data_IF_311493977227
#
_entry.id   IF_311493977227
#
_cell.length_a   1.000
_cell.length_b   1.000
_cell.length_c   1.000
_cell.angle_alpha   90.00
_cell.angle_beta   90.00
_cell.angle_gamma   90.00
#
_symmetry.space_group_name_H-M   'P 1'
#
loop_
_entity.id
_entity.type
_entity.pdbx_description
1 polymer ?
#
# COMPACT_ATOMS: atom_id res chain seq x y z
N UNK A 1 23.98 -73.84 11.67
CA UNK A 1 23.62 -74.83 11.92
C UNK A 1 22.26 -74.66 11.60
N UNK A 2 21.59 -74.94 10.38
CA UNK A 2 21.22 -76.39 9.42
C UNK A 2 20.14 -77.31 10.11
N UNK A 3 19.42 -77.89 9.11
CA UNK A 3 18.28 -78.86 9.19
C UNK A 3 16.84 -78.71 10.10
N UNK A 4 15.59 -79.59 9.80
CA UNK A 4 15.49 -79.81 8.60
C UNK A 4 13.76 -79.92 8.30
N UNK A 5 13.30 -79.55 7.23
CA UNK A 5 12.05 -80.47 6.62
C UNK A 5 11.85 -81.75 7.11
N UNK A 6 10.64 -82.28 6.86
CA UNK A 6 9.58 -82.27 5.43
C UNK A 6 8.33 -82.46 5.99
N UNK A 7 7.28 -82.31 4.83
CA UNK A 7 6.26 -83.22 4.51
C UNK A 7 4.67 -83.75 4.61
N UNK A 8 3.82 -84.05 4.24
CA UNK A 8 3.59 -84.52 3.32
C UNK A 8 1.99 -84.84 3.52
N UNK A 9 1.72 -84.33 1.49
CA UNK A 9 0.01 -84.55 0.86
C UNK A 9 -1.10 -85.86 1.59
N UNK A 10 -2.21 -85.12 0.58
CA UNK A 10 -2.96 -86.28 -0.20
C UNK A 10 -4.03 -87.13 0.38
N UNK A 11 -4.78 -87.29 -0.06
CA UNK A 11 -6.25 -87.02 -1.05
C UNK A 11 -7.99 -87.40 -0.54
N UNK A 12 -9.25 -86.79 -1.50
CA UNK A 12 -9.52 -87.36 -2.34
C UNK A 12 -10.94 -87.69 -1.64
N UNK A 13 -12.25 -87.17 -2.09
CA UNK A 13 -13.41 -87.99 -2.80
C UNK A 13 -14.20 -87.86 -1.57
N UNK A 14 -15.72 -87.77 -1.93
CA UNK A 14 -16.53 -87.84 -3.02
C UNK A 14 -18.22 -87.55 -2.29
N UNK A 15 -18.78 -86.95 -3.54
CA UNK A 15 -20.36 -86.82 -3.14
C UNK A 15 -20.93 -87.87 -2.50
N UNK A 16 -22.48 -88.03 -2.10
CA UNK A 16 -23.49 -87.76 -2.78
C UNK A 16 -24.78 -87.29 -2.34
N UNK A 17 -25.39 -86.74 -3.44
CA UNK A 17 -27.51 -87.21 -3.14
C UNK A 17 -28.31 -86.63 -2.17
N UNK A 18 -29.58 -85.35 -2.79
CA UNK A 18 -30.33 -85.67 -2.69
C UNK A 18 -31.46 -84.81 -1.45
N UNK A 19 -32.32 -83.65 -1.65
CA UNK A 19 -33.76 -83.55 -1.91
C UNK A 19 -34.54 -83.76 -1.06
N UNK A 20 -36.14 -83.41 -1.28
CA UNK A 20 -36.62 -81.73 -1.65
C UNK A 20 -37.51 -81.25 -0.74
N UNK A 21 -38.18 -80.07 -1.15
CA UNK A 21 -39.51 -79.41 -1.00
C UNK A 21 -39.47 -78.35 0.18
N UNK A 22 -40.23 -77.12 0.20
CA UNK A 22 -41.32 -76.72 -0.45
C UNK A 22 -41.09 -75.29 -1.28
N UNK A 23 -41.48 -74.60 -2.08
CA UNK A 23 -42.54 -74.12 -2.32
C UNK A 23 -43.19 -72.82 -1.85
N UNK A 24 -43.13 -72.02 -2.41
CA UNK A 24 -44.16 -71.03 -2.65
C UNK A 24 -43.85 -69.68 -3.44
N UNK A 25 -44.56 -69.12 -4.51
CA UNK A 25 -44.47 -68.05 -5.56
C UNK A 25 -45.23 -67.18 -5.20
N UNK A 26 -44.79 -66.26 -5.21
CA UNK A 26 -45.48 -65.05 -6.01
C UNK A 26 -44.36 -64.29 -6.31
N UNK A 27 -44.97 -64.05 -7.91
CA UNK A 27 -44.50 -63.13 -9.27
C UNK A 27 -45.38 -62.00 -8.82
N UNK A 28 -44.36 -60.74 -8.75
CA UNK A 28 -44.83 -59.60 -9.43
C UNK A 28 -43.93 -58.79 -9.83
N UNK A 29 -43.72 -58.67 -11.32
CA UNK A 29 -43.18 -57.59 -12.49
C UNK A 29 -43.68 -56.74 -12.53
N UNK A 30 -43.20 -55.63 -12.48
CA UNK A 30 -43.07 -54.15 -12.85
C UNK A 30 -42.48 -53.69 -13.38
N UNK A 31 -42.22 -53.17 -14.72
CA UNK A 31 -40.74 -52.73 -15.30
C UNK A 31 -40.72 -51.22 -14.84
N UNK A 32 -39.61 -50.27 -14.27
CA UNK A 32 -39.01 -49.34 -14.55
C UNK A 32 -38.06 -49.64 -13.62
N UNK A 33 -36.82 -49.05 -15.14
CA UNK A 33 -36.55 -47.79 -15.85
C UNK A 33 -35.58 -46.79 -14.72
N UNK A 34 -33.99 -47.10 -14.90
CA UNK A 34 -33.45 -46.93 -14.05
C UNK A 34 -32.79 -45.51 -13.26
N UNK A 35 -32.24 -45.37 -12.79
CA UNK A 35 -30.95 -44.60 -12.39
C UNK A 35 -29.81 -45.20 -11.64
N UNK A 36 -28.55 -44.77 -12.03
CA UNK A 36 -27.53 -45.87 -11.27
C UNK A 36 -27.20 -44.66 -10.58
N UNK A 37 -27.35 -45.10 -8.98
CA UNK A 37 -27.02 -43.86 -7.57
C UNK A 37 -25.58 -44.41 -7.86
N UNK A 38 -24.63 -43.54 -8.18
CA UNK A 38 -23.67 -43.12 -7.79
C UNK A 38 -23.86 -42.32 -6.48
N UNK A 39 -23.22 -43.16 -5.20
CA UNK A 39 -22.54 -42.42 -4.06
C UNK A 39 -21.51 -42.10 -4.34
N UNK A 40 -21.35 -40.73 -5.15
CA UNK A 40 -20.04 -40.10 -5.15
C UNK A 40 -20.09 -39.28 -3.46
N UNK A 41 -18.99 -39.99 -2.83
CA UNK A 41 -18.61 -39.05 -1.62
C UNK A 41 -18.28 -37.65 -2.32
N UNK A 42 -18.76 -36.45 -2.28
CA UNK A 42 -18.82 -35.35 -2.36
C UNK A 42 -17.48 -35.25 -1.56
N UNK A 43 -16.13 -35.51 -1.86
CA UNK A 43 -14.80 -34.96 -1.09
C UNK A 43 -14.73 -33.58 -2.11
N UNK A 44 -15.08 -32.45 -0.84
CA UNK A 44 -15.24 -31.42 -0.94
C UNK A 44 -13.45 -31.66 -1.92
N UNK A 45 -12.98 -31.28 -3.05
CA UNK A 45 -12.10 -31.49 -3.94
C UNK A 45 -12.15 -29.94 -3.36
N UNK A 46 -11.13 -29.18 -2.32
CA UNK A 46 -10.54 -27.96 -1.65
C UNK A 46 -9.35 -27.72 -3.20
N UNK A 47 -10.65 -27.06 -4.28
CA UNK A 47 -9.93 -26.19 -5.42
C UNK A 47 -8.90 -25.01 -4.44
N UNK A 48 -7.97 -24.63 -4.57
CA UNK A 48 -6.61 -23.90 -4.07
C UNK A 48 -7.51 -22.01 -4.19
N UNK A 49 -8.52 -22.08 -3.12
CA UNK A 49 -9.02 -20.69 -2.99
C UNK A 49 -7.96 -19.72 -2.66
N UNK A 50 -7.10 -19.60 -3.07
CA UNK A 50 -6.45 -18.41 -2.71
C UNK A 50 -6.94 -17.11 -3.79
N UNK A 51 -7.41 -16.03 -3.37
CA UNK A 51 -8.07 -15.66 -4.44
C UNK A 51 -6.97 -14.72 -5.26
N UNK A 52 -7.48 -13.69 -5.51
CA UNK A 52 -6.56 -12.80 -6.79
C UNK A 52 -5.57 -12.61 -5.88
N UNK A 53 -4.06 -12.25 -6.76
CA UNK A 53 -2.81 -11.91 -6.50
C UNK A 53 -2.96 -10.14 -6.41
N UNK A 54 -2.74 -9.42 -5.46
CA UNK A 54 -2.36 -8.18 -5.69
C UNK A 54 -0.57 -7.95 -5.44
N UNK A 55 0.05 -7.24 -6.10
CA UNK A 55 1.43 -6.77 -5.33
C UNK A 55 1.67 -5.22 -6.01
N UNK A 56 2.10 -4.40 -4.65
CA UNK A 56 2.18 -3.03 -4.52
C UNK A 56 3.49 -2.80 -4.57
N UNK A 57 3.79 -1.64 -4.96
CA UNK A 57 5.42 -1.07 -4.76
C UNK A 57 5.71 -0.84 -3.68
N UNK A 58 4.90 -0.14 -2.81
CA UNK A 58 5.32 0.09 -1.31
C UNK A 58 4.49 -0.55 -0.01
N UNK A 59 4.75 -0.81 1.05
CA UNK A 59 3.94 -0.92 2.40
C UNK A 59 2.07 -0.23 2.26
N UNK A 60 2.65 1.18 2.02
CA UNK A 60 1.62 2.12 1.74
C UNK A 60 0.59 1.53 0.91
N UNK A 61 0.74 1.38 -0.78
CA UNK A 61 -0.18 0.70 -1.55
C UNK A 61 -0.46 -0.67 -1.07
N UNK A 62 0.01 -1.57 -0.50
CA UNK A 62 -0.17 -2.87 -0.15
C UNK A 62 -1.14 -2.62 1.17
N UNK A 63 -1.30 -1.64 2.15
CA UNK A 63 -1.89 -1.71 3.04
C UNK A 63 -3.50 -1.18 2.89
N UNK A 64 -3.07 -0.51 1.90
CA UNK A 64 -4.63 0.55 1.13
C UNK A 64 -5.34 -0.78 0.47
N UNK A 65 -4.47 -1.27 -0.58
CA UNK A 65 -5.15 -2.66 -1.15
C UNK A 65 -5.48 -3.79 -0.31
N UNK A 66 -4.63 -3.97 0.73
CA UNK A 66 -5.29 -5.23 1.79
C UNK A 66 -6.48 -4.91 2.51
N UNK A 67 -6.47 -3.27 3.27
CA UNK A 67 -7.69 -3.69 3.67
C UNK A 67 -9.17 -3.14 2.53
N UNK A 68 -9.00 -3.28 1.14
CA UNK A 68 -10.22 -2.96 0.42
C UNK A 68 -10.38 -4.58 0.17
N UNK A 69 -9.43 -5.74 -0.10
CA UNK A 69 -9.26 -6.72 -0.68
C UNK A 69 -10.00 -7.90 0.83
N UNK A 70 -9.44 -7.16 2.36
CA UNK A 70 -9.89 -8.20 3.50
C UNK A 70 -9.34 -9.53 2.65
N UNK A 71 -10.22 -10.63 3.41
CA UNK A 71 -9.48 -12.14 3.36
C UNK A 71 -9.49 -12.72 1.62
N UNK A 72 -10.69 -12.10 0.90
CA UNK A 72 -10.62 -12.60 -0.48
C UNK A 72 -9.64 -12.08 -1.48
N UNK A 73 -8.32 -11.50 -1.10
CA UNK A 73 -7.12 -11.29 -2.36
C UNK A 73 -6.29 -11.66 -1.16
N UNK A 74 -4.99 -12.14 -2.10
CA UNK A 74 -3.66 -11.98 -1.25
C UNK A 74 -2.85 -10.87 -2.09
N UNK A 75 -2.20 -10.01 -0.98
CA UNK A 75 -1.52 -8.51 -1.21
C UNK A 75 -0.10 -8.96 -0.57
N UNK A 76 1.24 -8.28 -1.23
CA UNK A 76 2.17 -8.32 -0.81
C UNK A 76 3.01 -6.84 -1.92
N UNK A 77 3.61 -6.72 -0.80
CA UNK A 77 4.83 -5.36 -1.13
C UNK A 77 6.21 -5.38 -1.50
N UNK A 78 6.34 -4.57 -3.02
CA UNK A 78 8.22 -5.30 -3.40
C UNK A 78 9.02 -4.35 -2.38
N UNK A 79 8.54 -3.15 -1.79
CA UNK A 79 9.47 -2.40 -0.49
C UNK A 79 8.54 -2.76 0.73
N UNK A 80 9.14 -3.79 1.62
CA UNK A 80 9.01 -3.88 2.54
C UNK A 80 9.20 -3.64 3.88
N UNK A 81 10.66 -2.96 3.60
CA UNK A 81 11.40 -2.64 4.93
C UNK A 81 11.16 -0.92 5.34
N UNK A 82 10.36 -0.94 6.43
CA UNK A 82 10.29 0.03 6.73
C UNK A 82 11.24 1.45 6.99
N UNK A 83 13.04 0.76 6.83
CA UNK A 83 14.09 1.95 6.73
C UNK A 83 14.84 1.87 5.32
N UNK A 84 13.97 1.53 4.21
CA UNK A 84 14.19 1.47 2.97
C UNK A 84 13.81 3.23 2.20
N UNK A 85 14.58 3.65 1.91
CA UNK A 85 14.53 4.79 1.03
C UNK A 85 14.25 4.21 -0.74
N UNK A 86 12.25 4.47 -0.86
CA UNK A 86 12.31 4.06 -2.17
C UNK A 86 12.80 4.30 -3.16
N UNK A 87 13.14 6.03 -3.48
CA UNK A 87 13.52 6.45 -4.43
C UNK A 87 14.52 5.82 -5.10
N UNK A 88 16.00 5.47 -4.05
CA UNK A 88 17.02 4.22 -4.15
C UNK A 88 16.96 2.70 -4.16
N UNK A 89 15.89 2.55 -4.55
CA UNK A 89 15.64 1.10 -4.76
C UNK A 89 15.36 0.40 -5.84
N UNK A 90 16.82 -0.88 -5.74
CA UNK A 90 16.97 -1.18 -6.87
C UNK A 90 16.04 -2.67 -6.96
N UNK A 91 15.05 -2.78 -7.92
CA UNK A 91 14.36 -4.34 -7.69
C UNK A 91 15.00 -5.55 -8.26
N UNK A 92 15.08 -7.00 -7.58
CA UNK A 92 15.74 -7.78 -8.25
C UNK A 92 14.98 -8.42 -9.51
N UNK A 93 15.17 -9.50 -9.64
CA UNK A 93 14.73 -10.51 -10.55
C UNK A 93 13.25 -11.09 -10.04
N UNK A 94 12.94 -11.40 -8.93
CA UNK A 94 12.12 -11.65 -8.05
C UNK A 94 10.50 -10.99 -8.34
N UNK A 95 11.44 -9.57 -7.81
CA UNK A 95 10.26 -8.31 -7.32
C UNK A 95 9.98 -8.28 -8.75
N UNK A 96 10.44 -8.42 -10.18
CA UNK A 96 10.31 -8.42 -11.82
C UNK A 96 9.10 -9.67 -11.87
N UNK A 97 9.55 -10.25 -11.21
CA UNK A 97 8.64 -11.66 -11.23
C UNK A 97 7.15 -11.45 -10.87
N UNK A 98 7.53 -10.96 -9.56
CA UNK A 98 5.89 -10.80 -8.74
C UNK A 98 5.07 -9.77 -9.25
N UNK A 99 5.41 -8.36 -9.49
CA UNK A 99 4.62 -7.53 -10.40
C UNK A 99 4.45 -8.56 -11.81
N UNK A 100 5.04 -9.13 -12.59
CA UNK A 100 4.63 -9.64 -14.57
C UNK A 100 3.67 -11.26 -13.88
N UNK A 101 3.50 -11.13 -12.63
CA UNK A 101 2.60 -12.29 -12.39
C UNK A 101 1.39 -12.52 -11.34
N UNK A 102 1.21 -10.92 -11.21
CA UNK A 102 0.36 -10.38 -10.38
C UNK A 102 -1.14 -10.33 -11.04
N UNK A 103 -2.16 -10.44 -10.69
CA UNK A 103 -3.44 -10.29 -10.63
C UNK A 103 -4.20 -8.73 -11.27
N UNK A 104 -3.79 -8.14 -10.26
CA UNK A 104 -3.47 -6.36 -9.58
C UNK A 104 -2.03 -5.91 -9.38
N UNK A 105 -1.48 -4.85 -10.16
CA UNK A 105 -0.40 -3.96 -9.94
C UNK A 105 -1.31 -2.45 -8.63
N UNK A 106 -0.68 -2.25 -7.88
CA UNK A 106 -0.75 -0.95 -6.80
C UNK A 106 0.44 -0.16 -6.89
N UNK A 107 0.46 1.08 -7.43
CA UNK A 107 1.94 1.65 -7.18
C UNK A 107 1.49 3.08 -7.24
N UNK A 108 2.43 3.96 -7.16
CA UNK A 108 1.97 5.50 -7.43
C UNK A 108 2.44 6.01 -8.74
N UNK A 109 3.18 5.85 -9.58
CA UNK A 109 3.49 6.01 -10.96
C UNK A 109 4.57 7.99 -10.17
N UNK A 110 4.99 8.37 -11.69
CA UNK A 110 5.67 9.85 -11.74
C UNK A 110 7.10 9.65 -11.54
N UNK A 111 7.14 8.16 -11.81
CA UNK A 111 9.10 8.04 -11.46
C UNK A 111 9.32 7.42 -9.95
N UNK A 112 8.48 7.71 -9.31
CA UNK A 112 8.93 7.19 -7.58
C UNK A 112 9.15 5.69 -7.70
N UNK A 113 8.26 4.62 -8.27
CA UNK A 113 8.03 3.20 -8.48
C UNK A 113 8.51 3.15 -9.84
N UNK A 114 9.74 3.50 -10.73
CA UNK A 114 9.88 3.66 -12.30
C UNK A 114 10.47 2.33 -12.28
N UNK A 115 10.98 0.68 -11.25
CA UNK A 115 11.25 -0.51 -11.15
C UNK A 115 9.94 -1.09 -11.66
N UNK A 116 8.72 -0.34 -11.38
CA UNK A 116 7.64 -1.53 -11.49
C UNK A 116 6.85 -0.88 -13.15
N UNK A 117 7.35 0.09 -13.55
CA UNK A 117 7.24 0.33 -14.78
C UNK A 117 7.73 -0.33 -15.83
N UNK A 118 9.00 -0.81 -15.87
CA UNK A 118 10.45 -1.35 -16.36
C UNK A 118 9.74 -3.01 -15.83
N UNK A 119 9.63 -3.46 -15.21
CA UNK A 119 8.95 -5.01 -14.93
C UNK A 119 7.28 -4.91 -15.93
N UNK A 120 6.39 -4.23 -15.95
CA UNK A 120 5.30 -4.40 -16.57
C UNK A 120 5.44 -4.17 -18.00
N UNK A 121 7.01 -3.51 -18.48
CA UNK A 121 7.31 -3.50 -19.68
C UNK A 121 7.50 -4.70 -20.27
N UNK A 122 7.71 -5.66 -19.46
CA UNK A 122 8.40 -7.12 -19.88
C UNK A 122 6.99 -7.92 -19.90
N UNK A 123 6.20 -7.46 -19.32
CA UNK A 123 5.18 -8.24 -18.72
C UNK A 123 3.69 -8.03 -19.91
N UNK A 124 2.66 -9.08 -19.52
CA UNK A 124 1.52 -8.97 -20.42
C UNK A 124 0.96 -7.84 -19.62
N UNK A 125 -0.54 -7.48 -20.22
CA UNK A 125 -1.57 -6.61 -20.08
C UNK A 125 -1.98 -7.25 -18.24
N UNK A 126 -1.29 -6.35 -17.49
CA UNK A 126 -1.40 -6.44 -15.98
C UNK A 126 -2.48 -5.67 -15.61
N UNK A 127 -3.66 -5.74 -15.41
CA UNK A 127 -4.30 -4.53 -14.42
C UNK A 127 -3.76 -3.66 -13.81
N UNK A 128 -3.77 -2.29 -13.69
CA UNK A 128 -2.55 -1.28 -12.86
C UNK A 128 -3.50 -0.07 -12.33
N UNK A 129 -3.19 0.08 -10.84
CA UNK A 129 -3.81 1.29 -10.12
C UNK A 129 -2.91 2.11 -9.94
N UNK A 130 -2.60 3.21 -10.69
CA UNK A 130 -1.80 4.23 -10.30
C UNK A 130 -2.24 5.48 -8.93
N UNK A 131 -1.61 5.59 -7.79
CA UNK A 131 -1.95 7.04 -7.26
C UNK A 131 -2.23 7.97 -8.26
N UNK A 132 -0.93 8.41 -8.68
CA UNK A 132 -1.07 9.49 -9.28
C UNK A 132 -1.98 9.84 -10.73
N UNK A 133 -2.29 8.88 -11.19
CA UNK A 133 -3.83 8.95 -11.71
C UNK A 133 -4.85 9.34 -11.43
N UNK A 134 -5.14 8.43 -9.89
CA UNK A 134 -6.09 8.85 -9.15
C UNK A 134 -6.16 10.48 -8.73
N UNK A 135 -4.45 11.04 -8.44
CA UNK A 135 -4.50 12.13 -7.70
C UNK A 135 -5.02 13.25 -8.44
N UNK A 136 -4.19 13.07 -10.13
CA UNK A 136 -4.77 13.95 -11.42
C UNK A 136 -6.76 14.36 -11.48
N UNK A 137 -7.36 12.64 -11.49
CA UNK A 137 -8.28 12.59 -11.44
C UNK A 137 -9.33 13.18 -9.86
N UNK A 138 -9.27 13.42 -8.93
CA UNK A 138 -9.25 14.14 -7.76
C UNK A 138 -9.33 15.41 -7.73
N UNK A 139 -7.74 16.23 -8.36
CA UNK A 139 -7.73 17.37 -8.19
C UNK A 139 -7.44 18.04 -9.14
N UNK A 140 -7.13 17.97 -10.54
CA UNK A 140 -7.21 18.31 -11.95
C UNK A 140 -5.87 18.76 -12.18
N UNK A 141 -5.10 18.44 -11.42
CA UNK A 141 -3.64 18.71 -11.30
C UNK A 141 -2.24 17.35 -11.79
N UNK A 142 -1.85 17.48 -12.93
CA UNK A 142 -0.86 16.64 -12.61
C UNK A 142 0.65 16.57 -12.07
N UNK A 143 0.95 15.22 -11.59
CA UNK A 143 1.81 15.15 -11.37
C UNK A 143 3.31 15.39 -12.31
N UNK A 144 4.11 16.06 -12.60
CA UNK A 144 5.48 15.94 -13.38
C UNK A 144 6.13 14.94 -12.75
N UNK A 145 6.01 13.56 -13.02
CA UNK A 145 6.93 13.16 -12.65
C UNK A 145 8.61 13.58 -12.88
N UNK A 146 9.24 12.64 -11.94
CA UNK A 146 11.11 12.55 -12.04
C UNK A 146 11.54 12.63 -13.51
N UNK A 147 10.91 12.12 -14.64
CA UNK A 147 11.66 12.13 -15.74
C UNK A 147 11.44 13.33 -16.69
N UNK A 148 10.98 14.48 -16.34
CA UNK A 148 10.95 15.52 -17.05
C UNK A 148 12.19 16.65 -16.34
N UNK A 149 13.58 16.46 -17.21
CA UNK A 149 14.59 17.73 -17.14
C UNK A 149 14.25 18.48 -17.53
N UNK A 150 13.35 19.19 -17.91
CA UNK A 150 13.13 20.87 -18.50
C UNK A 150 12.60 21.84 -17.26
N UNK A 151 13.81 22.99 -17.09
CA UNK A 151 13.79 23.55 -15.73
C UNK A 151 12.61 24.90 -16.78
N UNK A 152 11.41 25.06 -16.75
CA UNK A 152 10.49 25.84 -16.58
C UNK A 152 10.06 26.98 -15.61
N UNK A 153 10.97 28.19 -15.53
CA UNK A 153 9.83 29.23 -14.43
C UNK A 153 8.78 29.17 -14.41
N UNK A 154 8.03 28.88 -13.55
CA UNK A 154 6.65 28.79 -13.23
C UNK A 154 7.01 29.91 -11.89
N UNK A 155 6.41 30.88 -11.66
CA UNK A 155 6.33 31.69 -10.62
C UNK A 155 4.61 31.80 -9.70
N UNK A 156 4.80 30.83 -8.58
CA UNK A 156 3.53 30.61 -7.86
C UNK A 156 2.56 29.50 -8.32
N UNK A 157 3.24 28.43 -8.34
CA UNK A 157 2.12 27.15 -8.38
C UNK A 157 2.53 26.29 -6.99
N UNK A 158 1.31 26.19 -6.76
CA UNK A 158 0.59 24.66 -5.55
C UNK A 158 2.41 24.30 -4.85
N UNK A 159 3.00 24.19 -3.85
CA UNK A 159 4.22 23.60 -3.58
C UNK A 159 3.84 21.71 -3.95
N UNK A 160 2.91 21.60 -3.80
CA UNK A 160 2.48 19.86 -3.78
C UNK A 160 2.29 19.75 -5.37
N UNK A 161 1.73 20.86 -6.25
CA UNK A 161 1.93 20.38 -7.61
C UNK A 161 3.36 19.86 -8.20
N UNK A 162 2.94 18.93 -8.73
CA UNK A 162 4.44 18.35 -9.00
C UNK A 162 4.95 17.06 -7.94
N UNK A 163 4.98 17.16 -6.82
CA UNK A 163 5.11 16.55 -5.57
C UNK A 163 4.76 14.82 -5.90
N UNK A 164 5.75 14.28 -6.10
CA UNK A 164 4.77 12.56 -6.42
C UNK A 164 4.09 12.00 -5.18
N UNK A 165 4.70 12.74 -3.87
CA UNK A 165 3.97 11.59 -2.90
C UNK A 165 2.80 11.60 -2.83
N UNK A 166 2.27 11.20 -3.51
CA UNK A 166 0.59 12.02 -3.14
C UNK A 166 -0.45 10.80 -2.50
N UNK A 167 0.02 9.56 -1.86
CA UNK A 167 -0.53 8.87 -0.92
C UNK A 167 -0.80 9.82 0.59
N UNK A 168 -0.08 10.83 0.87
CA UNK A 168 -0.62 11.94 1.31
C UNK A 168 -1.80 12.94 1.16
N UNK A 169 -2.17 13.02 0.21
CA UNK A 169 -3.58 13.32 -0.17
C UNK A 169 -4.28 12.40 0.09
N UNK A 170 -5.26 12.35 1.54
CA UNK A 170 -6.38 11.60 2.10
C UNK A 170 -7.56 11.52 0.62
N UNK A 171 -7.93 12.79 -0.05
CA UNK A 171 -8.88 11.96 -1.20
C UNK A 171 -8.21 11.85 -2.10
N UNK A 172 -7.05 11.35 -2.83
CA UNK A 172 -5.99 10.37 -3.19
C UNK A 172 -6.20 9.02 -2.68
N UNK A 173 -5.96 8.54 -1.48
CA UNK A 173 -5.98 7.13 -0.99
C UNK A 173 -6.96 6.76 -1.35
N UNK A 174 -8.53 7.70 -0.85
CA UNK A 174 -9.68 7.23 -0.78
C UNK A 174 -10.03 6.87 -2.15
N UNK A 175 -9.57 7.39 -3.15
CA UNK A 175 -9.85 7.27 -4.66
C UNK A 175 -9.46 6.23 -5.06
N UNK A 176 -7.40 6.15 -4.63
CA UNK A 176 -6.82 4.69 -4.80
C UNK A 176 -7.69 3.23 -4.22
N UNK A 177 -8.38 3.83 -3.57
CA UNK A 177 -8.87 2.62 -2.50
C UNK A 177 -10.50 2.13 -3.41
N UNK A 178 -11.07 3.10 -3.72
CA UNK A 178 -11.94 3.21 -4.64
C UNK A 178 -11.88 2.34 -5.45
N UNK A 179 -10.93 2.94 -6.43
CA UNK A 179 -9.80 2.20 -7.77
C UNK A 179 -9.67 0.85 -7.75
N UNK A 180 -8.92 -0.06 -6.41
CA UNK A 180 -8.87 -1.02 -6.71
C UNK A 180 -9.99 -1.88 -6.16
N UNK A 181 -10.95 -1.45 -5.35
CA UNK A 181 -11.95 -2.55 -5.28
C UNK A 181 -13.01 -2.65 -6.71
N UNK A 182 -12.25 -1.74 -7.34
CA UNK A 182 -13.44 -1.92 -8.74
C UNK A 182 -12.78 -2.92 -9.45
N UNK A 183 -11.39 -2.76 -9.99
CA UNK A 183 -10.63 -3.67 -9.98
C UNK A 183 -11.07 -5.14 -9.75
N UNK A 184 -10.71 -5.49 -8.47
CA UNK A 184 -10.98 -6.65 -7.26
C UNK A 184 -12.20 -7.47 -8.25
N UNK A 185 -13.23 -6.02 -8.46
CA UNK A 185 -14.50 -6.79 -8.57
C UNK A 185 -14.89 -7.22 -9.90
N UNK A 186 -13.97 -6.75 -10.98
CA UNK A 186 -13.87 -6.95 -12.49
C UNK A 186 -12.98 -8.52 -12.09
N UNK A 187 -11.84 -8.97 -11.43
CA UNK A 187 -11.10 -10.05 -11.57
C UNK A 187 -12.17 -10.97 -10.62
N UNK A 188 -12.28 -10.62 -9.65
CA UNK A 188 -13.27 -11.63 -8.75
C UNK A 188 -14.86 -11.20 -8.33
N UNK A 189 -15.98 -11.36 -9.18
CA UNK A 189 -17.16 -10.81 -9.25
C UNK A 189 -17.81 -11.31 -7.82
N UNK A 190 -17.35 -12.67 -7.47
CA UNK A 190 -18.06 -12.85 -6.51
C UNK A 190 -18.16 -12.42 -5.25
N UNK A 191 -16.74 -11.15 -5.11
CA UNK A 191 -16.68 -10.56 -3.83
C UNK A 191 -17.07 -9.40 -4.05
N UNK A 192 -17.79 -8.97 -5.20
CA UNK A 192 -17.38 -7.59 -5.61
C UNK A 192 -17.99 -6.58 -4.88
N UNK A 193 -19.35 -7.15 -4.26
CA UNK A 193 -19.56 -5.92 -3.19
C UNK A 193 -19.10 -5.42 -2.15
N UNK A 194 -18.51 -7.02 -1.57
CA UNK A 194 -17.33 -6.97 -0.80
C UNK A 194 -16.14 -5.90 -0.69
N UNK A 195 -15.40 -5.88 -1.94
CA UNK A 195 -14.52 -4.95 -2.37
C UNK A 195 -14.86 -3.33 -2.17
N UNK A 196 -16.30 -3.15 -2.73
CA UNK A 196 -17.15 -1.42 -2.60
C UNK A 196 -17.23 -1.34 -1.21
N UNK A 197 -17.93 -2.27 -0.54
CA UNK A 197 -18.65 -2.15 0.90
C UNK A 197 -16.94 -1.45 2.12
N UNK A 198 -15.56 -2.73 1.60
CA UNK A 198 -14.38 -2.02 2.24
C UNK A 198 -13.87 -0.92 1.68
N UNK A 199 -13.54 -0.60 0.44
CA UNK A 199 -13.16 0.84 0.45
C UNK A 199 -14.28 2.15 0.28
N UNK A 200 -15.51 1.91 0.76
CA UNK A 200 -16.19 2.82 1.38
C UNK A 200 -16.02 2.66 2.83
N UNK A 201 -15.56 1.93 3.53
CA UNK A 201 -16.00 1.87 5.05
C UNK A 201 -13.78 2.47 5.19
N UNK A 202 -13.14 2.29 4.55
CA UNK A 202 -11.63 3.19 4.20
C UNK A 202 -12.04 4.58 4.00
N UNK A 203 -12.68 4.64 2.96
CA UNK A 203 -12.90 6.52 2.63
C UNK A 203 -13.76 6.94 4.23
N UNK A 204 -14.67 6.41 4.62
CA UNK A 204 -15.05 6.51 6.00
C UNK A 204 -14.27 7.22 7.08
N UNK A 205 -13.26 5.97 7.17
CA UNK A 205 -12.50 6.54 8.13
C UNK A 205 -11.11 7.61 7.42
N UNK A 206 -11.25 8.06 6.68
CA UNK A 206 -10.37 9.13 6.53
C UNK A 206 -11.29 10.89 7.09
N UNK A 207 -12.49 10.42 6.82
CA UNK A 207 -13.19 11.63 7.24
C UNK A 207 -12.59 12.62 8.39
N UNK A 208 -12.19 11.75 9.14
CA UNK A 208 -12.19 12.28 10.73
C UNK A 208 -10.86 12.83 10.48
N UNK A 209 -10.04 12.56 9.86
CA UNK A 209 -8.50 13.46 9.69
C UNK A 209 -8.67 14.25 8.80
N UNK A 210 -9.50 14.30 7.79
CA UNK A 210 -10.08 15.61 6.89
C UNK A 210 -10.44 16.71 7.48
N UNK A 211 -11.39 16.29 8.40
CA UNK A 211 -11.90 17.27 9.29
C UNK A 211 -10.86 18.08 10.16
N UNK A 212 -9.93 17.11 10.81
CA UNK A 212 -8.81 17.92 11.65
C UNK A 212 -7.86 18.55 10.91
N UNK A 213 -7.62 18.39 9.35
CA UNK A 213 -6.68 19.01 8.75
C UNK A 213 -7.35 20.76 8.10
N UNK A 214 -8.81 20.76 8.05
CA UNK A 214 -9.80 21.30 7.77
C UNK A 214 -10.06 22.74 9.18
N UNK A 215 -9.74 22.24 10.40
CA UNK A 215 -9.74 23.50 11.37
C UNK A 215 -8.14 23.16 11.85
N UNK A 216 -7.11 22.92 11.05
CA UNK A 216 -6.01 23.78 11.01
C UNK A 216 -6.03 24.78 10.05
N UNK A 217 -6.71 24.47 8.72
CA UNK A 217 -6.60 25.18 8.05
C UNK A 217 -7.52 26.38 8.12
N UNK A 218 -8.51 26.35 9.26
CA UNK A 218 -9.59 27.48 9.21
C UNK A 218 -8.73 28.53 10.54
N UNK A 219 -7.65 27.83 10.83
CA UNK A 219 -7.16 28.63 12.12
C UNK A 219 -6.07 29.53 11.28
N UNK A 220 -5.49 29.76 10.12
CA UNK A 220 -4.88 30.77 9.47
C UNK A 220 -3.59 29.49 8.70
N UNK A 221 -2.47 30.51 8.29
CA UNK A 221 -0.88 30.18 7.66
C UNK A 221 -0.01 30.10 8.82
N UNK A 222 0.49 28.79 8.97
CA UNK A 222 1.25 28.05 9.67
C UNK A 222 3.03 27.96 9.32
N UNK A 223 4.13 28.55 9.19
CA UNK A 223 5.25 28.33 8.51
C UNK A 223 5.80 27.09 9.07
N UNK A 224 6.19 26.24 8.41
CA UNK A 224 6.96 24.95 8.87
C UNK A 224 8.56 25.41 7.95
N UNK A 225 9.12 23.95 8.04
CA UNK A 225 10.42 24.20 7.46
C UNK A 225 10.44 22.52 6.97
N UNK A 226 11.17 21.85 6.12
CA UNK A 226 11.52 20.56 5.87
C UNK A 226 12.68 19.71 5.19
N UNK A 227 13.21 18.77 5.89
CA UNK A 227 14.59 17.97 5.22
C UNK A 227 14.02 17.57 3.53
N UNK A 228 12.13 17.23 3.69
CA UNK A 228 12.07 16.79 2.25
C UNK A 228 10.97 17.36 2.15
N UNK A 229 10.17 17.47 0.98
CA UNK A 229 8.83 17.22 0.54
C UNK A 229 7.85 16.25 0.47
N UNK A 230 8.21 15.42 1.65
CA UNK A 230 6.93 13.77 1.66
C UNK A 230 5.54 14.25 1.76
N UNK A 231 5.74 15.27 2.96
CA UNK A 231 4.20 15.66 3.42
C UNK A 231 3.57 16.74 2.71
N UNK A 232 3.93 17.11 1.52
CA UNK A 232 3.34 18.06 0.85
C UNK A 232 1.80 18.42 0.49
N UNK A 233 1.23 16.93 0.62
CA UNK A 233 0.16 16.93 0.31
C UNK A 233 -1.03 17.48 1.35
N UNK A 234 -0.36 16.72 2.53
CA UNK A 234 -1.24 17.35 3.46
C UNK A 234 -0.66 18.50 4.54
N UNK A 235 0.40 18.50 4.27
CA UNK A 235 0.99 20.51 4.57
C UNK A 235 -0.10 21.50 4.00
N UNK A 236 -0.20 21.22 2.34
CA UNK A 236 -0.95 22.14 1.78
C UNK A 236 -2.57 21.93 2.32
N UNK A 237 -3.04 20.77 2.41
CA UNK A 237 -4.54 20.71 2.92
C UNK A 237 -4.71 21.53 4.48
N UNK A 238 -3.61 21.64 5.00
CA UNK A 238 -3.75 21.98 6.42
C UNK A 238 -2.97 23.06 6.17
N UNK A 239 -3.31 24.16 5.25
CA UNK A 239 -2.93 25.60 4.91
C UNK A 239 -1.36 25.68 5.68
N UNK A 240 -0.66 24.97 5.08
CA UNK A 240 0.51 25.58 6.14
C UNK A 240 1.87 25.82 4.99
N UNK A 241 2.77 26.83 5.58
CA UNK A 241 3.66 27.62 4.49
C UNK A 241 5.35 26.89 4.61
N UNK A 242 5.70 26.42 3.84
CA UNK A 242 7.14 26.13 3.84
C UNK A 242 8.22 27.31 3.64
N UNK A 243 8.82 27.22 4.35
CA UNK A 243 9.73 28.58 4.21
C UNK A 243 11.28 28.04 4.65
N UNK A 244 11.56 26.66 4.26
CA UNK A 244 12.36 26.05 3.71
C UNK A 244 13.13 26.59 2.84
N UNK A 245 14.58 27.05 2.81
CA UNK A 245 15.58 27.67 1.49
C UNK A 245 15.33 26.63 0.61
N UNK A 246 15.27 27.16 -0.51
CA UNK A 246 15.14 26.54 -1.60
C UNK A 246 16.50 25.75 -2.10
N UNK A 247 17.65 26.68 -1.95
CA UNK A 247 18.81 25.65 -2.06
C UNK A 247 18.87 24.41 -1.01
N UNK A 248 18.72 24.35 0.00
CA UNK A 248 19.03 23.78 0.70
C UNK A 248 17.86 22.34 0.34
N UNK A 249 16.55 22.76 0.14
CA UNK A 249 15.53 21.86 -0.24
C UNK A 249 15.76 20.89 -1.49
N UNK A 250 16.08 21.69 -2.35
CA UNK A 250 16.47 20.98 -3.90
C UNK A 250 18.28 20.35 -3.64
N UNK A 251 19.10 20.88 -2.81
CA UNK A 251 20.35 20.07 -2.75
C UNK A 251 20.03 18.38 -1.85
N UNK A 252 19.28 18.34 -0.80
CA UNK A 252 18.58 17.06 -0.24
C UNK A 252 17.78 16.23 -1.33
N UNK A 253 17.02 16.99 -1.88
CA UNK A 253 16.08 15.94 -2.96
C UNK A 253 16.70 15.53 -4.07
N UNK A 254 18.44 16.31 -4.38
CA UNK A 254 19.13 15.77 -5.82
C UNK A 254 20.26 15.14 -5.17
N UNK A 255 20.02 14.21 -3.30
CA UNK A 255 21.02 13.76 -2.95
C UNK A 255 22.75 13.81 -2.92
N UNK A 256 22.51 15.74 -2.58
CA UNK A 256 23.70 15.94 -2.27
C UNK A 256 23.63 17.05 -1.45
N UNK A 257 25.00 17.74 -0.82
CA UNK A 257 25.29 18.30 0.09
C UNK A 257 25.03 19.54 -0.12
N UNK A 258 23.79 20.66 1.12
CA UNK A 258 23.09 22.09 0.36
C UNK A 258 24.51 22.65 0.78
N UNK A 259 24.80 23.72 0.25
CA UNK A 259 25.71 25.07 0.46
C UNK A 259 25.24 25.31 1.87
N UNK A 260 27.08 25.85 2.10
CA UNK A 260 27.32 26.23 3.02
C UNK A 260 26.07 27.60 3.54
N UNK A 261 25.79 28.44 2.76
CA UNK A 261 24.79 29.64 2.99
C UNK A 261 22.96 28.67 3.19
N UNK A 262 23.04 27.89 2.46
CA UNK A 262 21.56 27.70 2.67
C UNK A 262 21.57 26.72 3.81
N UNK A 263 22.56 25.80 4.08
CA UNK A 263 22.91 25.28 5.57
C UNK A 263 22.41 26.50 6.91
N UNK A 264 23.63 27.32 6.60
CA UNK A 264 23.42 28.71 7.65
C UNK A 264 22.17 29.24 7.71
N UNK A 265 21.22 29.50 6.25
CA UNK A 265 19.96 29.73 6.11
C UNK A 265 18.73 29.11 6.77
N UNK A 266 18.59 27.96 6.86
CA UNK A 266 17.76 26.56 7.57
C UNK A 266 18.17 26.79 9.28
N UNK A 267 19.21 26.73 9.82
CA UNK A 267 19.93 26.57 10.88
C UNK A 267 19.30 28.03 10.97
N UNK A 268 19.50 29.04 10.49
CA UNK A 268 19.11 30.31 11.31
C UNK A 268 17.37 30.70 11.38
N UNK A 269 16.22 29.70 10.44
CA UNK A 269 15.14 29.44 10.23
C UNK A 269 15.11 29.56 11.83
N UNK A 270 15.34 27.79 11.75
CA UNK A 270 15.33 27.57 13.25
C UNK A 270 15.24 27.68 14.48
N UNK A 271 16.37 28.58 14.67
CA UNK A 271 17.33 29.19 15.48
C UNK A 271 16.59 30.50 16.10
N UNK A 272 15.86 30.91 15.12
CA UNK A 272 15.10 32.31 15.34
C UNK A 272 13.25 32.10 15.80
N UNK A 273 13.18 30.31 15.24
CA UNK A 273 11.98 30.10 15.73
C UNK A 273 10.93 30.61 14.56
N UNK A 274 10.98 30.76 14.05
CA UNK A 274 10.51 31.36 12.75
C UNK A 274 9.25 30.39 11.59
N UNK A 275 9.72 29.06 12.02
CA UNK A 275 8.63 28.13 11.67
C UNK A 275 8.07 27.36 13.31
N UNK A 276 6.78 26.33 13.21
CA UNK A 276 6.15 26.02 13.85
C UNK A 276 6.81 24.96 14.48
N UNK A 277 7.43 23.84 13.27
CA UNK A 277 7.83 23.05 13.75
C UNK A 277 8.71 22.29 12.12
N UNK A 278 9.32 21.45 12.47
CA UNK A 278 10.14 21.06 11.42
C UNK A 278 9.94 19.53 10.72
N UNK A 279 9.59 18.71 9.87
CA UNK A 279 8.83 17.90 8.89
C UNK A 279 10.46 17.08 8.59
N UNK A 280 10.72 16.03 8.75
CA UNK A 280 11.71 15.24 9.13
C UNK A 280 11.96 14.11 8.51
N UNK A 281 11.73 13.24 7.09
CA UNK A 281 12.22 12.41 6.28
C UNK A 281 13.41 11.58 7.33
N UNK A 282 12.81 10.50 7.98
CA UNK A 282 13.91 9.73 8.77
C UNK A 282 14.36 8.18 7.16
N UNK A 283 14.02 8.65 6.70
CA UNK A 283 14.56 7.45 5.90
C UNK A 283 15.46 7.79 4.77
N UNK A 284 15.78 9.36 4.48
CA UNK A 284 16.72 9.82 3.66
C UNK A 284 17.34 10.48 5.09
N UNK A 285 17.45 10.50 5.63
CA UNK A 285 18.47 10.80 6.96
C UNK A 285 20.29 11.18 6.38
N UNK A 286 20.95 12.26 6.70
CA UNK A 286 22.38 11.98 6.48
C UNK A 286 22.70 13.03 7.72
N UNK A 287 23.89 13.29 8.09
CA UNK A 287 24.88 13.74 8.59
C UNK A 287 24.38 15.81 8.54
N UNK A 288 23.98 15.87 7.23
CA UNK A 288 23.36 17.57 7.50
C UNK A 288 21.93 17.52 7.84
N UNK A 289 21.04 16.88 7.60
CA UNK A 289 19.80 17.00 8.23
C UNK A 289 20.00 16.46 9.58
N UNK A 290 20.90 15.69 9.81
CA UNK A 290 20.33 15.06 11.54
C UNK A 290 21.19 16.62 12.32
N UNK A 291 21.85 17.79 11.73
CA UNK A 291 22.68 18.84 12.61
C UNK A 291 21.36 19.60 12.46
N UNK A 292 20.31 19.72 11.04
CA UNK A 292 18.91 20.34 11.22
C UNK A 292 17.92 19.99 12.51
N UNK A 293 17.84 18.49 12.65
CA UNK A 293 17.06 17.91 13.54
C UNK A 293 17.80 18.58 14.83
N UNK A 294 19.21 18.22 15.47
CA UNK A 294 19.70 18.87 16.30
C UNK A 294 19.50 20.16 16.41
N UNK A 295 19.13 21.14 15.22
CA UNK A 295 18.99 22.43 15.95
C UNK A 295 17.87 23.25 16.28
N UNK A 296 16.39 22.25 15.47
CA UNK A 296 15.48 22.15 15.69
C UNK A 296 15.33 21.82 17.57
N UNK A 297 15.51 21.18 17.92
CA UNK A 297 15.67 20.53 19.12
C UNK A 297 16.28 21.28 20.18
N UNK A 298 17.32 22.01 19.79
CA UNK A 298 17.96 22.73 20.71
C UNK A 298 17.30 24.08 20.66
N UNK A 299 16.11 24.39 19.84
CA UNK A 299 15.16 25.73 19.58
C UNK A 299 14.37 24.84 20.57
N UNK A 300 14.06 23.98 20.98
CA UNK A 300 12.52 23.55 21.40
C UNK A 300 11.04 23.55 20.29
N UNK A 301 11.55 23.02 19.13
CA UNK A 301 10.73 23.14 18.21
C UNK A 301 10.51 21.83 17.86
N UNK A 302 9.15 21.40 17.90
CA UNK A 302 8.71 20.05 17.80
C UNK A 302 9.21 19.57 16.03
N UNK A 303 9.50 18.11 16.03
CA UNK A 303 10.09 17.37 14.99
C UNK A 303 8.84 16.59 14.79
N UNK A 304 8.26 16.67 13.48
CA UNK A 304 7.48 15.92 13.12
C UNK A 304 7.95 14.48 12.06
N UNK A 305 8.22 13.27 12.74
CA UNK A 305 9.05 12.34 11.47
C UNK A 305 8.21 11.67 10.88
N UNK A 306 8.16 11.70 9.43
CA UNK A 306 7.77 11.44 8.21
C UNK A 306 8.63 10.26 7.88
N UNK A 307 7.96 9.58 7.06
CA UNK A 307 8.12 8.02 6.13
C UNK A 307 7.21 7.88 5.05
N UNK A 308 7.99 7.18 4.00
CA UNK A 308 7.29 7.51 2.76
C UNK A 308 6.93 5.47 2.85
N UNK A 309 7.41 4.39 3.90
CA UNK A 309 6.71 2.89 3.36
C UNK A 309 6.25 3.22 4.98
N UNK A 310 5.25 2.20 5.26
CA UNK A 310 4.60 2.03 7.11
C UNK A 310 5.26 1.79 7.94
N UNK A 311 5.47 2.36 9.17
CA UNK A 311 6.26 1.83 10.31
C UNK A 311 5.76 0.53 11.22
N UNK A 312 6.99 -0.01 11.43
CA UNK A 312 6.42 -1.47 11.56
C UNK A 312 5.40 -1.50 12.80
N UNK A 313 4.33 -2.49 11.82
CA UNK A 313 2.96 -2.60 12.78
C UNK A 313 1.85 -1.77 12.37
N UNK A 314 2.37 -0.40 11.97
CA UNK A 314 0.90 0.53 11.59
C UNK A 314 0.21 0.01 9.96
N UNK A 315 -0.81 0.47 10.18
CA UNK A 315 -2.20 0.58 9.08
C UNK A 315 -1.50 2.13 8.58
N UNK A 316 -2.35 2.16 7.21
CA UNK A 316 -2.46 3.62 6.92
C UNK A 316 -3.04 4.22 7.70
N UNK A 317 -4.37 3.80 7.62
CA UNK A 317 -5.39 5.19 8.82
C UNK A 317 -4.58 5.39 10.19
N UNK A 318 -3.81 4.53 10.80
CA UNK A 318 -3.57 4.37 11.72
C UNK A 318 -1.60 5.41 12.24
N UNK A 319 -1.36 5.38 11.08
CA UNK A 319 -0.33 5.43 10.55
C UNK A 319 -0.62 7.14 10.05
N UNK A 320 -1.51 7.45 9.64
CA UNK A 320 -1.99 9.29 9.09
C UNK A 320 -2.72 9.98 10.18
N UNK A 321 -3.16 9.13 11.14
CA UNK A 321 -3.56 9.51 12.45
C UNK A 321 -2.91 10.40 13.23
N UNK A 322 -1.75 9.57 13.23
CA UNK A 322 -1.03 9.50 13.91
C UNK A 322 -0.28 11.28 13.75
N UNK A 323 0.51 11.00 12.70
CA UNK A 323 1.01 12.41 11.37
C UNK A 323 0.03 13.81 11.66
N UNK A 324 -1.37 13.31 11.37
CA UNK A 324 -2.17 14.92 11.46
C UNK A 324 -2.57 15.06 13.00
N UNK A 325 -2.05 14.14 14.47
CA UNK A 325 -2.48 14.31 15.30
C UNK A 325 -1.11 15.32 15.99
N UNK A 326 0.13 14.58 15.22
CA UNK A 326 1.72 15.38 15.57
C UNK A 326 1.67 16.80 15.06
N UNK A 327 0.87 17.22 13.89
CA UNK A 327 0.92 18.29 13.29
C UNK A 327 -0.18 19.26 14.27
N UNK A 328 -1.63 18.51 14.13
CA UNK A 328 -2.72 19.47 15.33
C UNK A 328 -1.78 19.63 16.78
N UNK A 329 -0.41 18.63 17.37
CA UNK A 329 -0.22 19.07 18.60
C UNK A 329 0.95 20.62 18.25
N UNK A 330 1.57 20.50 17.37
CA UNK A 330 2.78 20.96 16.93
C UNK A 330 2.23 22.62 16.32
N UNK A 331 1.29 22.59 16.20
CA UNK A 331 0.52 23.62 16.11
C UNK A 331 -0.30 24.28 16.71
N UNK A 332 -0.62 23.50 17.97
CA UNK A 332 -1.58 23.97 19.05
C UNK A 332 -1.63 25.07 19.62
N UNK A 333 0.02 25.71 20.11
CA UNK A 333 -0.11 27.60 20.35
C UNK A 333 0.51 28.03 19.63
N UNK A 334 0.92 27.41 18.06
CA UNK A 334 1.76 28.60 17.14
C UNK A 334 0.70 29.66 16.82
N UNK A 335 1.20 30.38 16.40
CA UNK A 335 0.73 31.50 15.67
C UNK A 335 0.20 32.00 14.26
N UNK A 336 -0.41 32.29 13.75
CA UNK A 336 -0.71 32.54 11.92
C UNK A 336 0.24 33.45 12.00
N UNK A 337 1.04 33.05 10.49
CA UNK A 337 1.51 34.33 9.55
C UNK A 337 -0.02 34.88 8.72
N UNK A 338 0.13 36.40 8.91
CA UNK A 338 -0.57 37.22 7.72
C UNK A 338 -0.26 36.37 6.32
N UNK A 339 -1.19 37.15 5.86
CA UNK A 339 -1.31 36.81 4.17
C UNK A 339 -0.49 37.67 2.93
N UNK A 340 0.18 38.40 3.82
CA UNK A 340 1.22 38.88 3.77
C UNK A 340 2.77 38.99 3.91
N UNK A 341 2.93 37.98 4.65
CA UNK A 341 4.51 37.60 5.13
C UNK A 341 5.08 37.03 3.95
N UNK A 342 5.34 36.82 2.72
CA UNK A 342 5.88 36.58 1.85
C UNK A 342 6.70 37.68 0.87
#
# INVERSE_FOLDING_TARGET
MSSSSPARTSPARTSPARTPRALALAAAALLGGGVLTACGTDGDAGTGDDGPTVVASTTVYADIAEQVAGDNASVESVISDPAADPHSYEASPADAAAVAGADLVVYNGAGYDAFVDMALDNAGDVPVVRGVDEFERVTGAAVDGLNHAEEDHADHAHEAAGNEHVWFSLPTAAAVAERVAEELAAIDSGNAERYRDNARAFADALTPLEAQLDEIHDRGHFPYAQTERVGAHLFEAAHLTDLTPRGFLASVEDDTDPSAADLAAMLDLLAERRVAFLAFNTQTETSVTARVRDAAEDADLVVVDLTETLPEGADYIGWMTGIVDDLSGALADATPVGDGGH
#
